data_IF_012394134020
#
_entry.id   IF_012394134020
#
_cell.length_a   1.000
_cell.length_b   1.000
_cell.length_c   1.000
_cell.angle_alpha   90.00
_cell.angle_beta   90.00
_cell.angle_gamma   90.00
#
_symmetry.space_group_name_H-M   'P 1'
#
loop_
_entity.id
_entity.type
_entity.pdbx_description
1 polymer ?
#
# COMPACT_ATOMS: atom_id res chain seq x y z
N UNK A 1 21.80 -14.67 7.55
CA UNK A 1 21.27 -13.96 6.74
C UNK A 1 19.89 -13.28 7.29
N UNK A 2 20.31 -12.03 7.47
CA UNK A 2 18.89 -10.96 7.98
C UNK A 2 18.02 -11.01 7.05
N UNK A 3 16.78 -11.51 7.22
CA UNK A 3 15.67 -11.02 6.24
C UNK A 3 15.16 -9.75 7.21
N UNK A 4 14.64 -9.12 6.08
CA UNK A 4 14.26 -7.85 6.24
C UNK A 4 12.58 -7.63 6.02
N UNK A 5 11.74 -8.00 6.79
CA UNK A 5 10.29 -7.86 6.52
C UNK A 5 9.97 -6.40 6.47
N UNK A 6 9.77 -5.77 5.43
CA UNK A 6 9.98 -4.65 4.95
C UNK A 6 7.86 -4.19 4.26
N UNK A 7 7.42 -5.54 3.88
CA UNK A 7 6.41 -5.74 3.60
C UNK A 7 5.41 -4.58 4.50
N UNK A 8 4.22 -4.21 3.82
CA UNK A 8 3.69 -3.02 4.60
C UNK A 8 1.89 -3.36 4.23
N UNK A 9 0.89 -3.00 4.67
CA UNK A 9 -0.62 -3.72 4.41
C UNK A 9 -0.84 -1.70 3.88
N UNK A 10 -2.02 -1.91 3.21
CA UNK A 10 -2.56 -0.71 2.56
C UNK A 10 -3.70 -1.02 2.88
N UNK A 11 -4.30 0.35 3.60
CA UNK A 11 -5.37 0.40 3.82
C UNK A 11 -6.06 2.01 3.67
N UNK A 12 -7.00 1.63 3.67
CA UNK A 12 -8.10 3.53 3.26
C UNK A 12 -8.37 3.86 4.37
N UNK A 13 -8.46 5.50 4.44
CA UNK A 13 -8.71 6.30 5.09
C UNK A 13 -9.67 5.72 5.90
N UNK A 14 -10.41 5.29 5.80
CA UNK A 14 -11.70 4.70 7.24
C UNK A 14 -10.97 3.24 7.89
N UNK A 15 -10.05 2.40 7.44
CA UNK A 15 -8.98 1.86 8.17
C UNK A 15 -9.08 0.47 7.44
N UNK A 16 -9.94 0.57 6.74
CA UNK A 16 -10.21 -0.91 5.82
C UNK A 16 -9.03 -1.41 4.60
N UNK A 17 -8.60 -3.00 5.35
CA UNK A 17 -7.38 -3.26 4.55
C UNK A 17 -7.76 -3.75 3.37
N UNK A 18 -6.97 -3.01 2.45
CA UNK A 18 -7.22 -3.28 0.61
C UNK A 18 -6.37 -4.10 0.05
N UNK A 19 -4.77 -4.10 0.69
CA UNK A 19 -3.97 -5.44 0.54
C UNK A 19 -2.80 -5.57 1.44
N UNK A 20 -2.73 -6.77 1.67
CA UNK A 20 -1.59 -7.26 2.33
C UNK A 20 -0.70 -7.43 1.60
N UNK A 21 1.01 -7.62 2.64
CA UNK A 21 2.13 -7.49 1.96
C UNK A 21 2.86 -7.08 0.44
N UNK A 22 2.56 -5.51 1.15
CA UNK A 22 2.81 -4.76 -0.39
C UNK A 22 4.21 -4.42 -0.38
N UNK A 23 5.43 -4.52 -1.14
CA UNK A 23 6.65 -4.28 -1.39
C UNK A 23 6.80 -2.89 -1.95
N UNK A 24 5.96 -2.47 -2.85
CA UNK A 24 6.47 -1.40 -3.91
C UNK A 24 5.08 -0.92 -4.08
N UNK A 25 5.23 0.79 -3.98
CA UNK A 25 3.83 1.52 -4.20
C UNK A 25 4.44 2.32 -5.43
N UNK A 26 3.91 2.66 -6.03
CA UNK A 26 4.47 3.47 -7.64
C UNK A 26 3.05 4.45 -7.60
N UNK A 27 3.18 5.65 -7.37
CA UNK A 27 1.94 6.95 -7.55
C UNK A 27 1.98 6.70 -8.78
N UNK A 28 0.63 6.81 -9.65
CA UNK A 28 0.19 7.48 -10.73
C UNK A 28 -0.74 8.58 -10.73
N UNK A 29 -0.77 8.85 -11.96
CA UNK A 29 -1.61 10.31 -12.11
C UNK A 29 -2.61 10.23 -11.67
N UNK A 30 -3.71 8.90 -11.68
CA UNK A 30 -4.61 8.81 -10.84
C UNK A 30 -5.08 7.74 -10.23
N UNK A 31 -3.95 7.71 -9.54
CA UNK A 31 -4.10 6.43 -8.65
C UNK A 31 -2.31 6.16 -7.97
N UNK A 32 -2.79 5.01 -7.73
CA UNK A 32 -1.60 4.10 -6.99
C UNK A 32 -1.73 2.76 -7.22
N UNK A 33 -0.72 2.19 -7.87
CA UNK A 33 -0.38 0.78 -7.94
C UNK A 33 0.42 0.08 -6.95
N UNK A 34 0.35 -1.30 -7.02
CA UNK A 34 0.57 -1.78 -5.52
C UNK A 34 1.19 -3.07 -6.33
N UNK A 35 2.28 -3.45 -5.36
CA UNK A 35 2.75 -4.48 -5.40
C UNK A 35 3.11 -5.41 -4.22
N UNK A 36 2.75 -6.62 -4.16
CA UNK A 36 3.38 -7.63 -2.68
C UNK A 36 4.21 -8.79 -3.18
N UNK A 37 3.96 -9.51 -1.84
CA UNK A 37 5.74 -10.04 -2.05
C UNK A 37 5.23 -11.20 -3.15
N UNK A 38 4.18 -11.38 -3.57
CA UNK A 38 4.23 -12.70 -4.54
C UNK A 38 3.86 -11.92 -5.91
N UNK A 39 4.38 -10.94 -6.15
CA UNK A 39 4.39 -10.26 -7.25
C UNK A 39 2.94 -9.86 -8.01
N UNK A 40 1.48 -9.84 -7.38
CA UNK A 40 0.97 -9.84 -7.57
C UNK A 40 0.36 -7.85 -7.54
N UNK A 41 -0.16 -7.74 -8.92
CA UNK A 41 -0.11 -6.24 -8.69
C UNK A 41 -1.63 -5.38 -8.61
N UNK A 42 -2.06 -4.24 -8.09
CA UNK A 42 -3.74 -4.09 -7.89
C UNK A 42 -3.26 -2.47 -8.24
N UNK A 43 -4.16 -2.21 -8.88
CA UNK A 43 -4.39 -0.16 -8.69
C UNK A 43 -5.77 0.10 -8.03
N UNK A 44 -5.51 1.19 -7.00
CA UNK A 44 -6.70 1.61 -6.86
C UNK A 44 -6.61 2.94 -7.03
N UNK A 45 -7.81 3.28 -7.07
CA UNK A 45 -7.84 4.98 -7.38
C UNK A 45 -7.43 5.94 -6.33
N UNK A 46 -6.97 6.85 -6.11
CA UNK A 46 -6.77 7.53 -4.94
C UNK A 46 -5.87 8.14 -4.93
N UNK A 47 -5.62 8.67 -3.69
CA UNK A 47 -3.86 9.10 -3.02
C UNK A 47 -3.21 8.81 -1.81
N UNK A 48 -2.03 8.76 -2.03
CA UNK A 48 -1.60 8.42 -0.99
C UNK A 48 -1.51 9.70 0.13
N UNK A 49 -1.90 9.00 1.18
CA UNK A 49 -2.07 9.95 2.17
C UNK A 49 -1.08 10.06 3.57
N UNK A 50 -0.83 8.87 3.83
CA UNK A 50 -0.07 8.70 4.65
C UNK A 50 0.46 7.64 5.15
N UNK A 51 2.24 7.37 5.10
CA UNK A 51 2.50 6.25 5.10
C UNK A 51 3.41 5.80 6.85
N UNK A 52 2.93 5.03 7.34
CA UNK A 52 3.63 4.69 9.04
C UNK A 52 4.58 3.58 8.93
N UNK A 53 5.50 3.76 9.01
CA UNK A 53 6.86 3.18 8.72
C UNK A 53 7.13 2.30 9.91
N UNK A 54 6.85 2.56 10.94
CA UNK A 54 6.78 1.80 12.39
C UNK A 54 5.87 0.89 12.62
N UNK A 55 4.78 0.84 12.09
CA UNK A 55 3.78 -0.04 11.83
C UNK A 55 3.73 -0.50 10.39
N UNK A 56 4.26 -0.07 9.24
CA UNK A 56 4.25 -0.73 8.37
C UNK A 56 2.86 -1.02 7.51
N UNK A 57 2.11 0.43 7.66
CA UNK A 57 1.14 0.35 7.09
C UNK A 57 0.85 1.97 6.44
N UNK A 58 0.28 1.63 5.28
CA UNK A 58 0.05 2.63 4.03
C UNK A 58 -1.08 2.99 4.18
N UNK A 59 -1.56 4.20 4.24
CA UNK A 59 -2.74 5.01 3.50
C UNK A 59 -3.24 5.59 2.88
N UNK A 60 -4.24 5.36 1.76
CA UNK A 60 -4.59 5.63 0.84
C UNK A 60 -6.18 6.37 1.09
N UNK A 61 -6.54 7.72 0.19
CA UNK A 61 -7.75 8.23 -0.21
C UNK A 61 -8.83 7.35 -0.92
N UNK A 62 -9.00 6.79 -1.20
CA UNK A 62 -9.97 6.81 -2.08
C UNK A 62 -11.50 6.77 -2.56
N UNK A 63 -11.27 7.35 -3.98
CA UNK A 63 -12.26 7.74 -4.39
C UNK A 63 -13.35 7.27 -5.06
N UNK A 64 -14.70 7.24 -4.00
CA UNK A 64 -15.94 6.51 -4.48
C UNK A 64 -16.75 7.02 -4.01
#
# INVERSE_FOLDING_TARGET
VVKHMCESNLYSEGGDLLMEDVIFIEVLEDGIRATDILDSQKEFPGKLTRIDLDKHRIYIETED
#
